data_IF_060970425648
#
_entry.id   IF_060970425648
#
_cell.length_a   1.000
_cell.length_b   1.000
_cell.length_c   1.000
_cell.angle_alpha   90.00
_cell.angle_beta   90.00
_cell.angle_gamma   90.00
#
_symmetry.space_group_name_H-M   'P 1'
#
loop_
_entity.id
_entity.type
_entity.pdbx_description
1 polymer ?
#
# COMPACT_ATOMS: atom_id res chain seq x y z
N UNK A 1 26.76 13.00 21.82
CA UNK A 1 25.03 13.36 21.40
C UNK A 1 25.09 13.85 20.09
N UNK A 2 23.43 13.32 19.74
CA UNK A 2 23.24 13.74 18.06
C UNK A 2 23.60 15.20 17.56
N UNK A 3 24.10 15.81 16.39
CA UNK A 3 24.70 17.10 16.47
C UNK A 3 23.18 18.11 16.30
N UNK A 4 22.06 17.58 15.55
CA UNK A 4 20.93 18.40 15.14
C UNK A 4 19.83 17.90 16.86
N UNK A 5 19.39 19.13 16.96
CA UNK A 5 18.62 19.35 18.16
C UNK A 5 17.34 19.08 17.29
N UNK A 6 16.77 19.51 16.03
CA UNK A 6 15.58 18.97 15.64
C UNK A 6 15.42 17.69 14.64
N UNK A 7 13.89 17.08 14.54
CA UNK A 7 13.44 15.98 14.27
C UNK A 7 12.58 16.90 12.88
N UNK A 8 12.79 16.67 11.45
CA UNK A 8 12.42 16.68 10.64
C UNK A 8 12.15 15.49 9.78
N UNK A 9 10.80 15.57 9.28
CA UNK A 9 10.28 14.45 8.44
C UNK A 9 10.81 14.20 6.82
N UNK A 10 11.69 13.26 6.63
CA UNK A 10 12.09 13.06 5.85
C UNK A 10 11.24 12.13 4.40
N UNK A 11 10.58 11.57 4.52
CA UNK A 11 9.68 10.54 4.04
C UNK A 11 8.45 11.27 2.71
N UNK A 12 8.80 12.21 2.34
CA UNK A 12 7.69 13.24 1.72
C UNK A 12 6.95 12.53 0.39
N UNK A 13 7.52 11.20 -0.25
CA UNK A 13 7.28 10.40 -0.98
C UNK A 13 5.53 9.95 -0.27
N UNK A 14 5.83 9.84 0.81
CA UNK A 14 4.16 9.07 1.39
C UNK A 14 3.29 10.31 1.61
N UNK A 15 3.45 11.66 1.15
CA UNK A 15 2.40 12.56 1.12
C UNK A 15 1.56 12.43 -0.01
N UNK A 16 2.22 11.72 -1.12
CA UNK A 16 1.14 11.69 -2.55
C UNK A 16 0.04 10.23 -1.96
N UNK A 17 -1.33 11.01 -2.44
CA UNK A 17 -1.92 9.49 -2.14
C UNK A 17 -1.88 8.81 -3.34
N UNK A 18 -2.08 7.35 -2.65
CA UNK A 18 -1.69 6.21 -3.32
C UNK A 18 -3.01 5.94 -3.98
N UNK A 19 -2.76 5.95 -5.41
CA UNK A 19 -4.71 5.66 -6.12
C UNK A 19 -5.36 4.35 -6.36
N UNK A 20 -4.67 3.28 -5.78
CA UNK A 20 -5.10 2.08 -5.45
C UNK A 20 -4.78 1.15 -4.42
N UNK A 21 -5.53 0.96 -3.40
CA UNK A 21 -5.21 0.03 -2.83
C UNK A 21 -5.72 -1.18 -2.61
N UNK A 22 -5.29 -2.41 -2.17
CA UNK A 22 -5.55 -4.16 -2.48
C UNK A 22 -5.67 -4.14 -0.97
N UNK A 23 -6.78 -4.72 0.00
CA UNK A 23 -6.92 -5.35 1.02
C UNK A 23 -7.54 -6.61 0.87
N UNK A 24 -6.38 -7.61 1.55
CA UNK A 24 -6.84 -9.26 1.50
C UNK A 24 -6.80 -10.03 2.72
N UNK A 25 -7.53 -10.97 2.83
CA UNK A 25 -7.11 -12.34 3.64
C UNK A 25 -7.80 -13.54 3.05
N UNK A 26 -6.74 -14.02 3.98
CA UNK A 26 -6.89 -15.62 3.76
C UNK A 26 -7.69 -16.44 4.15
N UNK A 27 -8.29 -17.15 4.33
CA UNK A 27 -9.20 -18.21 4.87
C UNK A 27 -8.00 -20.02 5.28
N UNK A 28 -7.84 -20.94 5.84
CA UNK A 28 -7.33 -21.74 6.37
C UNK A 28 -7.76 -22.84 7.55
N UNK A 29 -7.80 -23.86 6.64
CA UNK A 29 -7.92 -25.25 7.43
C UNK A 29 -6.78 -25.48 8.61
N UNK A 30 -7.23 -25.79 9.95
CA UNK A 30 -6.08 -25.69 10.91
C UNK A 30 -6.11 -27.80 10.53
N UNK A 31 -4.86 -28.41 10.39
CA UNK A 31 -4.78 -29.47 10.41
C UNK A 31 -4.13 -29.52 11.53
N UNK A 32 -4.08 -31.01 12.33
CA UNK A 32 -3.39 -31.41 13.98
C UNK A 32 -2.00 -31.64 13.15
N UNK A 33 -1.31 -31.56 14.00
CA UNK A 33 0.56 -32.21 13.42
C UNK A 33 0.99 -32.94 13.84
N UNK A 34 0.82 -34.48 14.51
CA UNK A 34 1.31 -35.13 14.40
C UNK A 34 2.62 -35.16 14.47
N UNK A 35 3.79 -34.47 15.89
CA UNK A 35 4.79 -34.70 15.46
C UNK A 35 5.53 -35.66 17.35
N UNK A 36 6.54 -36.60 16.45
CA UNK A 36 7.24 -37.07 17.81
C UNK A 36 7.38 -35.92 18.79
N UNK A 37 7.70 -36.76 20.06
CA UNK A 37 8.40 -36.11 21.75
C UNK A 37 9.84 -35.36 20.96
N UNK A 38 10.14 -34.28 21.74
CA UNK A 38 11.01 -33.59 21.44
C UNK A 38 12.68 -34.34 22.25
N UNK A 39 13.38 -33.78 21.99
CA UNK A 39 14.67 -34.43 22.73
C UNK A 39 14.70 -33.54 23.74
N UNK A 40 14.96 -34.21 25.32
CA UNK A 40 15.08 -33.05 26.40
C UNK A 40 16.51 -32.61 26.66
N UNK A 41 17.48 -33.29 25.70
CA UNK A 41 18.85 -32.61 25.80
C UNK A 41 19.10 -31.33 25.15
N UNK A 42 17.70 -30.96 24.19
CA UNK A 42 17.96 -29.79 23.44
C UNK A 42 16.62 -28.90 23.28
N UNK A 43 16.65 -27.55 23.11
CA UNK A 43 15.54 -26.71 22.83
C UNK A 43 14.95 -26.64 21.62
N UNK A 44 13.52 -27.28 21.68
CA UNK A 44 12.98 -27.90 20.83
C UNK A 44 11.60 -26.84 20.66
N UNK A 45 10.86 -26.81 19.77
CA UNK A 45 9.70 -26.08 18.59
C UNK A 45 8.96 -27.09 18.48
N UNK A 46 7.73 -27.66 19.01
CA UNK A 46 6.85 -27.88 19.11
C UNK A 46 5.57 -27.25 17.92
N UNK A 47 5.75 -27.66 16.57
CA UNK A 47 4.35 -27.38 15.91
C UNK A 47 3.54 -27.63 15.81
N UNK A 48 2.39 -27.38 16.32
CA UNK A 48 1.15 -28.24 17.08
C UNK A 48 -0.02 -28.31 16.02
N UNK A 49 -0.31 -26.98 14.49
CA UNK A 49 -0.86 -27.32 13.52
C UNK A 49 -0.32 -26.54 12.52
N UNK A 50 -1.10 -27.52 11.25
CA UNK A 50 -0.46 -26.87 9.94
C UNK A 50 -2.00 -25.56 9.22
N UNK A 51 -1.51 -25.21 8.93
CA UNK A 51 -2.84 -24.03 8.29
C UNK A 51 -2.43 -23.92 6.96
N UNK A 52 -3.54 -24.90 6.22
CA UNK A 52 -4.07 -25.17 5.15
C UNK A 52 -4.45 -23.78 4.01
N UNK A 53 -4.35 -22.94 3.49
CA UNK A 53 -4.97 -22.24 3.15
C UNK A 53 -6.53 -22.57 1.96
N UNK A 54 -7.56 -22.31 2.29
CA UNK A 54 -8.19 -23.00 1.55
C UNK A 54 -9.53 -21.86 1.03
N UNK A 55 -8.70 -20.69 0.79
CA UNK A 55 -9.91 -19.87 0.13
C UNK A 55 -8.74 -17.92 0.56
N UNK A 56 -9.66 -17.40 -0.32
CA UNK A 56 -9.68 -15.97 0.12
C UNK A 56 -10.27 -15.06 -0.17
N UNK A 57 -10.32 -13.56 -0.18
CA UNK A 57 -11.06 -12.72 -0.19
C UNK A 57 -10.38 -11.06 -0.46
N UNK A 58 -10.75 -10.42 -1.82
CA UNK A 58 -9.61 -9.42 -2.02
C UNK A 58 -10.87 -8.13 -2.17
N UNK A 59 -10.46 -6.85 -2.16
CA UNK A 59 -11.01 -6.15 -2.51
C UNK A 59 -9.87 -4.79 -3.42
N UNK A 60 -10.20 -4.38 -4.53
CA UNK A 60 -9.52 -2.85 -5.00
C UNK A 60 -10.46 -1.80 -4.52
N UNK A 61 -9.78 -0.90 -3.68
CA UNK A 61 -10.05 0.18 -3.36
C UNK A 61 -9.73 1.61 -4.41
N UNK A 62 -10.15 2.26 -5.02
CA UNK A 62 -9.73 3.16 -5.93
C UNK A 62 -9.58 4.66 -5.36
N UNK A 63 -9.07 5.39 -5.92
CA UNK A 63 -8.57 6.70 -5.99
C UNK A 63 -10.05 7.83 -5.48
N UNK A 64 -11.03 7.17 -5.62
CA UNK A 64 -12.46 8.33 -4.89
C UNK A 64 -12.58 7.16 -3.96
N UNK A 65 -12.03 6.32 -3.35
CA UNK A 65 -12.58 5.21 -2.43
C UNK A 65 -13.76 4.63 -2.46
N UNK A 66 -14.08 4.30 -3.69
CA UNK A 66 -14.80 2.84 -4.07
C UNK A 66 -14.01 2.28 -4.34
N UNK A 67 -15.25 1.01 -4.44
CA UNK A 67 -14.69 -0.40 -4.58
C UNK A 67 -14.52 -0.30 -6.53
N UNK A 68 -13.28 -0.86 -6.89
CA UNK A 68 -13.19 -0.52 -8.46
C UNK A 68 -14.21 -1.79 -9.42
N UNK A 69 -14.11 -2.65 -8.46
CA UNK A 69 -14.76 -4.00 -8.96
C UNK A 69 -15.80 -5.18 -7.49
N UNK A 70 -16.37 -5.54 -7.82
CA UNK A 70 -17.14 -6.35 -6.55
C UNK A 70 -16.03 -7.18 -6.15
N UNK A 71 -15.80 -7.59 -4.36
CA UNK A 71 -15.31 -8.32 -3.89
C UNK A 71 -14.77 -9.54 -4.39
N UNK A 72 -13.51 -9.86 -4.77
CA UNK A 72 -13.61 -11.25 -5.54
C UNK A 72 -12.99 -12.61 -4.31
N UNK A 73 -13.54 -13.23 -4.53
CA UNK A 73 -13.91 -14.53 -3.65
C UNK A 73 -13.08 -15.93 -4.13
N UNK A 74 -12.86 -16.21 -3.44
CA UNK A 74 -12.05 -17.89 -3.97
C UNK A 74 -12.18 -18.70 -2.89
N UNK A 75 -12.92 -19.61 -2.70
CA UNK A 75 -12.69 -21.14 -2.32
C UNK A 75 -12.03 -22.54 -2.59
N UNK A 76 -11.07 -23.01 -2.62
CA UNK A 76 -10.33 -24.33 -3.11
C UNK A 76 -8.82 -24.48 -3.00
N UNK A 77 -8.60 -25.47 -3.00
CA UNK A 77 -7.53 -26.46 -2.29
C UNK A 77 -5.93 -25.26 -3.32
N UNK A 78 -6.53 -24.68 -4.49
CA UNK A 78 -5.38 -23.99 -4.78
C UNK A 78 -5.41 -22.48 -4.62
N UNK A 79 -5.65 -22.29 -3.49
CA UNK A 79 -6.23 -21.00 -3.19
C UNK A 79 -4.86 -19.93 -2.82
N UNK A 80 -3.73 -20.22 -2.77
CA UNK A 80 -2.63 -19.42 -3.17
C UNK A 80 -2.04 -19.21 -4.27
N UNK A 81 -2.16 -19.99 -5.32
CA UNK A 81 -2.07 -20.06 -6.96
C UNK A 81 -3.16 -19.10 -7.44
N UNK A 82 -4.23 -18.75 -7.08
CA UNK A 82 -5.27 -18.24 -7.84
C UNK A 82 -5.24 -16.83 -6.90
N UNK A 83 -4.63 -16.65 -5.78
CA UNK A 83 -4.77 -15.22 -5.45
C UNK A 83 -3.47 -14.85 -6.10
N UNK A 84 -2.14 -15.39 -6.46
CA UNK A 84 -1.28 -14.55 -6.86
C UNK A 84 -1.52 -14.16 -8.34
N UNK A 85 -1.99 -15.24 -8.79
CA UNK A 85 -2.59 -14.64 -10.35
C UNK A 85 -3.69 -14.00 -10.50
N UNK A 86 -4.31 -13.86 -9.64
CA UNK A 86 -5.76 -12.17 -9.93
C UNK A 86 -4.28 -11.31 -9.36
N UNK A 87 -3.95 -11.36 -8.17
CA UNK A 87 -3.36 -9.96 -7.36
C UNK A 87 -2.23 -9.41 -8.80
N UNK A 88 -1.58 -10.21 -9.63
CA UNK A 88 -0.88 -9.92 -11.11
C UNK A 88 -1.48 -9.07 -11.76
N UNK A 89 -2.69 -9.77 -12.26
CA UNK A 89 -3.69 -9.09 -12.97
C UNK A 89 -4.45 -8.14 -12.85
N UNK A 90 -4.40 -7.72 -11.29
CA UNK A 90 -5.08 -6.25 -10.96
C UNK A 90 -3.87 -5.38 -10.73
N UNK A 91 -2.82 -5.56 -11.03
CA UNK A 91 -1.89 -4.56 -11.11
C UNK A 91 -1.41 -4.39 -12.53
N UNK A 92 -1.52 -5.54 -13.43
CA UNK A 92 -1.86 -5.03 -14.86
C UNK A 92 -2.75 -4.23 -15.46
N UNK A 93 -4.18 -4.59 -14.56
CA UNK A 93 -5.41 -3.25 -15.27
C UNK A 93 -5.07 -2.66 -14.36
N UNK A 94 -4.48 -2.08 -13.37
CA UNK A 94 -4.29 -0.73 -12.79
C UNK A 94 -2.92 0.06 -13.02
N UNK A 95 -2.12 -0.56 -13.62
CA UNK A 95 -1.39 -0.22 -14.24
C UNK A 95 -1.51 0.78 -15.51
N UNK A 96 -2.36 -0.08 -16.35
CA UNK A 96 -2.73 0.50 -17.47
C UNK A 96 -3.87 1.49 -17.35
N UNK A 97 -4.53 1.56 -16.20
CA UNK A 97 -5.18 2.66 -15.76
C UNK A 97 -4.45 4.17 -15.55
N UNK A 98 -3.13 3.81 -14.71
CA UNK A 98 -2.56 4.71 -14.60
C UNK A 98 -1.40 5.54 -15.44
N UNK A 99 -1.21 4.30 -16.85
CA UNK A 99 -0.47 4.67 -18.16
C UNK A 99 -1.28 5.96 -18.96
N UNK A 100 -2.51 5.95 -18.34
CA UNK A 100 -3.78 6.42 -19.03
C UNK A 100 -3.01 7.93 -19.11
N UNK A 101 -2.61 8.97 -19.96
CA UNK A 101 -2.69 10.48 -19.89
C UNK A 101 -4.41 11.09 -20.27
N UNK A 102 -4.92 11.53 -18.88
CA UNK A 102 -6.10 12.14 -19.10
C UNK A 102 -5.71 13.84 -19.07
N UNK A 103 -6.38 14.32 -20.00
CA UNK A 103 -6.31 15.76 -20.03
C UNK A 103 -6.28 16.48 -18.45
N UNK A 104 -5.45 17.20 -17.81
CA UNK A 104 -5.95 18.10 -16.40
C UNK A 104 -6.69 18.99 -16.36
N UNK A 105 -8.15 18.52 -15.69
CA UNK A 105 -8.93 19.55 -15.54
C UNK A 105 -8.73 20.96 -14.80
N UNK A 106 -7.74 21.98 -15.17
CA UNK A 106 -7.44 23.23 -14.38
C UNK A 106 -8.24 23.96 -14.28
N UNK A 107 -8.95 23.78 -13.13
CA UNK A 107 -10.02 25.12 -12.29
C UNK A 107 -9.29 26.09 -12.53
N UNK A 108 -9.88 27.83 -12.69
CA UNK A 108 -9.36 28.48 -12.54
C UNK A 108 -8.79 29.37 -11.11
N UNK A 109 -9.51 28.44 -9.94
CA UNK A 109 -9.13 28.00 -8.81
C UNK A 109 -8.06 27.26 -8.14
N UNK A 110 -7.84 26.48 -9.33
CA UNK A 110 -6.03 25.33 -9.24
C UNK A 110 -5.06 26.80 -9.91
N UNK A 111 -5.53 27.20 -11.01
CA UNK A 111 -4.74 28.25 -11.57
C UNK A 111 -4.15 29.74 -10.13
N UNK A 112 -4.99 30.19 -9.55
CA UNK A 112 -4.93 30.80 -8.91
C UNK A 112 -4.23 30.83 -7.29
N UNK A 113 -4.45 29.48 -6.91
CA UNK A 113 -3.37 28.49 -5.70
C UNK A 113 -2.44 28.18 -6.41
N UNK A 114 -2.42 27.91 -7.24
CA UNK A 114 -0.49 27.58 -8.05
C UNK A 114 0.45 28.62 -8.16
N UNK A 115 -0.15 29.74 -8.85
CA UNK A 115 0.20 30.68 -8.82
C UNK A 115 0.75 31.94 -7.43
N UNK A 116 -0.25 31.54 -6.37
CA UNK A 116 -0.08 32.03 -5.21
C UNK A 116 0.78 31.15 -4.51
N UNK A 117 1.00 30.26 -4.51
CA UNK A 117 2.20 28.80 -4.05
C UNK A 117 3.06 29.28 -3.71
N UNK A 118 3.97 29.97 -2.29
CA UNK A 118 5.18 29.84 -1.87
C UNK A 118 5.97 28.84 -1.17
N UNK A 119 5.54 27.44 -0.90
CA UNK A 119 5.81 26.59 -0.42
C UNK A 119 5.37 25.60 -1.29
N UNK A 120 6.10 24.47 -1.07
CA UNK A 120 5.57 22.93 -2.01
C UNK A 120 5.03 22.53 -1.05
N UNK A 121 3.78 22.08 -1.68
CA UNK A 121 2.85 21.12 -0.99
C UNK A 121 3.21 19.96 -0.55
N UNK A 122 4.13 19.00 -0.98
CA UNK A 122 4.85 17.66 -1.33
C UNK A 122 5.77 17.94 0.55
N UNK A 123 6.90 18.80 0.34
CA UNK A 123 7.99 18.87 1.55
C UNK A 123 7.92 20.09 1.71
N UNK A 124 6.78 21.45 2.11
CA UNK A 124 6.69 22.28 2.89
C UNK A 124 7.83 23.52 2.57
N UNK A 125 8.31 23.51 2.17
CA UNK A 125 9.92 24.19 2.07
C UNK A 125 9.60 25.10 0.68
N UNK A 126 10.04 26.65 0.71
CA UNK A 126 9.53 27.60 0.49
C UNK A 126 10.16 27.32 -1.20
N UNK A 127 8.72 27.72 -2.35
CA UNK A 127 9.42 27.41 -3.68
C UNK A 127 10.49 28.63 -4.46
N UNK A 128 10.61 29.50 -3.65
CA UNK A 128 11.06 30.64 -3.85
C UNK A 128 12.18 31.22 -2.46
N UNK A 129 13.49 30.28 -2.62
CA UNK A 129 14.56 30.95 -1.69
C UNK A 129 14.52 32.33 -1.71
N UNK A 130 14.17 32.72 -0.04
CA UNK A 130 14.37 33.63 -0.08
C UNK A 130 14.74 34.61 -0.82
N UNK A 131 14.47 35.66 -1.28
CA UNK A 131 15.13 36.96 -1.86
C UNK A 131 14.42 38.10 -0.63
N UNK A 132 15.94 38.19 0.34
CA UNK A 132 16.35 39.18 1.36
C UNK A 132 16.29 40.42 0.47
N UNK A 133 15.19 40.94 -0.34
CA UNK A 133 15.04 42.50 -0.32
C UNK A 133 15.26 43.21 1.01
N UNK A 134 16.15 43.41 1.75
CA UNK A 134 16.29 44.15 2.53
C UNK A 134 17.75 45.21 2.19
N UNK A 135 16.82 46.36 2.15
CA UNK A 135 17.06 47.84 1.81
C UNK A 135 18.14 47.73 3.15
#
# INVERSE_FOLDING_TARGET
MPENKWLEFENFKFNLPVPYTIYADFESLIVKINSSPPDPERSFTVPIANHIPCGYAYVVIGPDGNFKNPPAVYRGENAVDHFFKNIIKEEEDILNILKKIEPIHFSDENKLHFKNATHCHICEKPLFGGQSSGS
#
